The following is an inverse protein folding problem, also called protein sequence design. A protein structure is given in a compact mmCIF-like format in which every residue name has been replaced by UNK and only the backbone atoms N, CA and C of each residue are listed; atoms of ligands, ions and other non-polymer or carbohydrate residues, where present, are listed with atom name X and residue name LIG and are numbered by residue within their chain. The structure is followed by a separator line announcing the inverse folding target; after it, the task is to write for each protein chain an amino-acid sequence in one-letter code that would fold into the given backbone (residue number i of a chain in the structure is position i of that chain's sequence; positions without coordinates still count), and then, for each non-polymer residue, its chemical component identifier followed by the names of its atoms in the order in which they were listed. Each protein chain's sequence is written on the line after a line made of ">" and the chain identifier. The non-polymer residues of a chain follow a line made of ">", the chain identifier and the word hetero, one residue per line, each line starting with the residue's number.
data_IF_935523720168
#
_entry.id   IF_935523720168
#
_cell.length_a   1.000
_cell.length_b   1.000
_cell.length_c   1.000
_cell.angle_alpha   90.00
_cell.angle_beta   90.00
_cell.angle_gamma   90.00
#
_symmetry.space_group_name_H-M   'P 1'
#
loop_
_entity.id
_entity.type
_entity.pdbx_description
1 polymer ?
#
# COMPACT_ATOMS: atom_id res chain seq x y z
N UNK A 1 51.72 38.48 3.06
CA UNK A 1 52.21 39.25 3.56
C UNK A 1 51.58 40.36 3.69
N UNK A 2 50.12 41.09 4.14
CA UNK A 2 49.70 42.26 4.34
C UNK A 2 48.68 42.08 6.14
N UNK A 3 49.29 42.78 6.93
CA UNK A 3 49.15 42.23 8.34
C UNK A 3 47.95 44.13 8.49
N UNK A 4 47.22 44.38 9.55
CA UNK A 4 46.84 45.56 10.26
C UNK A 4 45.32 46.03 9.72
N UNK A 5 44.35 45.73 10.59
CA UNK A 5 44.59 46.66 12.20
C UNK A 5 42.97 46.06 12.73
N UNK A 6 43.04 45.63 13.94
CA UNK A 6 42.67 45.99 15.27
C UNK A 6 42.06 47.55 15.26
N UNK A 7 40.30 46.94 15.76
CA UNK A 7 40.10 48.41 15.89
C UNK A 7 38.60 48.05 16.76
N UNK A 8 38.98 47.88 18.57
CA UNK A 8 38.43 48.06 19.61
C UNK A 8 37.15 49.10 19.84
N UNK A 9 36.09 48.95 19.68
CA UNK A 9 35.03 50.19 20.12
C UNK A 9 34.24 49.31 21.27
N UNK A 10 34.23 49.68 22.25
CA UNK A 10 33.00 48.86 22.69
C UNK A 10 32.12 50.37 23.17
N UNK A 11 31.00 49.68 22.66
CA UNK A 11 29.87 50.93 23.24
C UNK A 11 29.01 50.32 23.66
N UNK A 12 28.39 50.18 25.43
CA UNK A 12 27.42 49.35 25.93
C UNK A 12 26.27 50.61 25.72
N UNK A 13 25.08 50.10 24.89
CA UNK A 13 23.76 50.70 24.95
C UNK A 13 23.39 49.77 25.52
N UNK A 14 22.27 50.54 26.90
CA UNK A 14 21.66 49.65 27.62
C UNK A 14 20.65 50.36 26.89
N UNK A 15 19.62 49.97 26.78
CA UNK A 15 18.23 49.78 26.30
C UNK A 15 17.25 48.59 26.55
N UNK A 16 15.95 49.09 27.92
CA UNK A 16 14.59 48.44 28.15
C UNK A 16 14.55 47.37 27.56
N UNK A 17 14.56 46.30 28.71
CA UNK A 17 13.56 45.49 29.05
C UNK A 17 12.32 46.05 28.70
N UNK A 18 11.39 45.96 28.01
CA UNK A 18 9.79 45.84 27.70
C UNK A 18 9.62 44.73 27.45
N UNK A 19 9.02 44.14 28.49
CA UNK A 19 8.22 42.69 28.91
C UNK A 19 7.17 42.93 27.59
N UNK A 20 7.57 41.74 26.46
CA UNK A 20 6.74 41.53 25.53
C UNK A 20 6.46 40.26 26.20
N UNK A 21 5.57 39.99 26.01
CA UNK A 21 4.43 38.72 26.30
C UNK A 21 4.65 38.01 24.93
N UNK A 22 5.75 37.44 25.10
CA UNK A 22 5.99 36.76 23.96
C UNK A 22 5.22 35.27 23.81
N UNK A 23 4.22 34.81 23.10
CA UNK A 23 4.30 33.24 22.69
C UNK A 23 3.55 32.63 23.11
N UNK A 24 1.89 32.45 23.33
CA UNK A 24 1.23 31.10 23.19
C UNK A 24 -0.32 31.39 22.56
N UNK A 25 0.19 31.67 21.17
CA UNK A 25 -1.01 30.95 20.52
C UNK A 25 -0.70 31.05 19.37
N UNK A 26 0.22 30.59 18.74
CA UNK A 26 0.89 30.14 17.60
C UNK A 26 0.91 28.79 17.27
N UNK A 27 1.12 28.06 18.55
CA UNK A 27 1.61 26.69 18.77
C UNK A 27 0.10 25.99 18.33
N UNK A 28 -1.19 26.44 19.46
CA UNK A 28 -2.58 25.54 18.78
C UNK A 28 -2.97 25.53 17.29
N UNK A 29 -2.80 26.41 16.58
CA UNK A 29 -3.22 26.29 15.09
C UNK A 29 -2.45 25.40 14.58
N UNK A 30 -1.36 25.05 14.58
CA UNK A 30 -0.38 23.80 13.53
C UNK A 30 -1.40 22.70 14.02
N UNK A 31 -1.19 22.36 15.54
CA UNK A 31 -1.79 20.55 15.37
C UNK A 31 -3.08 20.50 15.36
N UNK A 32 -3.87 21.65 14.92
CA UNK A 32 -5.54 21.07 14.06
C UNK A 32 -5.43 21.18 12.46
N UNK A 33 -4.43 21.55 12.16
CA UNK A 33 -4.30 21.66 10.67
C UNK A 33 -3.23 19.96 10.58
N UNK A 34 -2.71 19.57 11.17
CA UNK A 34 -1.89 17.89 11.01
C UNK A 34 -3.05 17.39 10.97
N UNK A 35 -3.77 17.09 12.22
CA UNK A 35 -4.58 16.03 12.32
C UNK A 35 -5.96 15.91 11.35
N UNK A 36 -6.26 16.81 10.98
CA UNK A 36 -6.75 17.09 10.14
C UNK A 36 -6.57 16.46 8.15
N UNK A 37 -5.69 17.50 8.14
CA UNK A 37 -4.81 16.69 7.20
C UNK A 37 -4.83 15.22 7.25
N UNK A 38 -4.00 14.61 8.34
CA UNK A 38 -4.29 13.34 8.35
C UNK A 38 -5.04 12.57 7.87
N UNK A 39 -6.23 13.04 8.64
CA UNK A 39 -7.28 12.20 8.38
C UNK A 39 -8.06 12.15 6.83
N UNK A 40 -7.53 13.11 5.88
CA UNK A 40 -8.13 13.08 4.99
C UNK A 40 -7.06 11.94 4.01
N UNK A 41 -5.68 11.92 4.04
CA UNK A 41 -4.83 11.01 3.90
C UNK A 41 -4.88 9.45 3.79
N UNK A 42 -6.26 9.05 4.82
CA UNK A 42 -6.14 7.75 4.79
C UNK A 42 -6.77 6.93 3.99
N UNK A 43 -6.12 5.96 3.26
CA UNK A 43 -7.03 5.03 2.33
C UNK A 43 -8.20 4.41 2.76
N UNK A 44 -9.35 4.52 2.92
CA UNK A 44 -10.53 3.96 2.87
C UNK A 44 -10.81 2.31 2.67
N UNK A 45 -10.70 2.63 1.47
CA UNK A 45 -10.55 1.29 0.45
C UNK A 45 -9.42 1.01 -0.35
N UNK A 46 -9.36 -0.71 -0.64
CA UNK A 46 -8.36 -1.66 -0.83
C UNK A 46 -9.58 -2.16 -2.69
N UNK A 47 -9.21 -1.58 -3.87
CA UNK A 47 -10.23 -2.30 -4.95
C UNK A 47 -9.19 -2.53 -5.88
N UNK A 48 -9.50 -4.32 -5.68
CA UNK A 48 -8.70 -4.93 -6.59
C UNK A 48 -9.20 -5.38 -8.16
N UNK A 49 -8.73 -5.22 -9.47
CA UNK A 49 -9.29 -5.26 -10.27
C UNK A 49 -8.60 -6.50 -11.36
N UNK A 50 -9.22 -7.40 -11.15
CA UNK A 50 -8.30 -8.91 -12.44
C UNK A 50 -8.72 -8.48 -14.10
N UNK A 51 -7.75 -8.80 -14.56
CA UNK A 51 -8.18 -9.06 -16.05
C UNK A 51 -8.56 -10.19 -16.58
N UNK A 52 -9.30 -10.55 -18.09
CA UNK A 52 -9.74 -11.95 -17.92
C UNK A 52 -9.45 -12.72 -18.14
N UNK A 53 -7.87 -12.81 -17.89
CA UNK A 53 -7.18 -14.13 -18.20
C UNK A 53 -5.97 -13.65 -16.71
N UNK A 54 -6.03 -13.89 -15.73
CA UNK A 54 -4.87 -12.93 -14.64
C UNK A 54 -3.81 -13.54 -14.28
N UNK A 55 -4.25 -15.29 -14.71
CA UNK A 55 -2.66 -16.88 -14.38
C UNK A 55 -1.75 -16.05 -15.22
N UNK A 56 -0.31 -16.39 -14.28
CA UNK A 56 0.84 -16.27 -14.71
C UNK A 56 1.20 -17.93 -14.85
N UNK A 57 1.57 -17.75 -16.18
CA UNK A 57 2.76 -18.97 -16.48
C UNK A 57 4.06 -18.32 -16.29
N UNK A 58 4.71 -19.07 -15.46
CA UNK A 58 6.07 -18.56 -14.95
C UNK A 58 7.03 -19.56 -15.49
N UNK A 59 7.12 -20.74 -15.77
CA UNK A 59 7.72 -21.84 -16.14
C UNK A 59 7.42 -22.60 -17.70
N UNK A 60 8.73 -22.22 -18.30
CA UNK A 60 9.04 -22.28 -19.43
C UNK A 60 9.14 -23.59 -20.02
N UNK A 61 8.98 -24.83 -19.34
CA UNK A 61 9.41 -26.16 -19.26
C UNK A 61 8.58 -27.36 -18.73
N UNK A 62 7.38 -26.60 -19.79
CA UNK A 62 6.24 -27.54 -19.89
C UNK A 62 5.07 -28.02 -18.98
N UNK A 63 4.79 -27.65 -17.65
CA UNK A 63 4.13 -27.69 -16.93
C UNK A 63 3.20 -26.23 -17.28
N UNK A 64 1.66 -26.25 -17.52
CA UNK A 64 0.96 -25.61 -18.42
C UNK A 64 0.14 -25.32 -17.29
N UNK A 65 0.22 -25.40 -15.90
CA UNK A 65 -0.18 -24.94 -14.59
C UNK A 65 0.27 -23.54 -14.42
N UNK A 66 -1.13 -22.60 -13.72
CA UNK A 66 -0.54 -21.76 -13.56
C UNK A 66 0.08 -21.82 -12.09
N UNK A 67 1.01 -20.63 -12.29
CA UNK A 67 2.07 -20.72 -10.83
C UNK A 67 2.62 -18.82 -10.21
N UNK A 68 1.51 -18.57 -10.54
CA UNK A 68 0.70 -17.35 -10.62
C UNK A 68 -0.11 -16.69 -10.41
N UNK A 69 -0.80 -15.60 -9.95
CA UNK A 69 -2.01 -14.09 -10.46
C UNK A 69 -1.34 -13.00 -10.49
N UNK A 70 -1.68 -12.34 -11.22
CA UNK A 70 -1.43 -10.74 -11.28
C UNK A 70 -2.91 -10.04 -11.54
N UNK A 71 -2.60 -8.57 -11.19
CA UNK A 71 -4.14 -8.07 -10.98
C UNK A 71 -3.64 -6.60 -10.73
N UNK A 72 -4.45 -5.22 -10.39
CA UNK A 72 -4.11 -4.16 -10.42
C UNK A 72 -5.02 -4.04 -9.21
N UNK A 73 -3.91 -3.18 -8.34
CA UNK A 73 -4.63 -2.25 -7.04
C UNK A 73 -4.84 -0.97 -6.85
N UNK A 74 -6.29 -0.30 -6.73
CA UNK A 74 -6.30 0.67 -6.71
C UNK A 74 -6.13 1.14 -4.96
N UNK A 75 -5.61 2.36 -4.51
CA UNK A 75 -5.88 2.79 -3.45
C UNK A 75 -6.98 3.93 -3.17
N UNK A 76 -8.22 3.95 -2.55
CA UNK A 76 -9.15 5.00 -2.47
C UNK A 76 -9.24 5.83 -0.96
N UNK A 77 -9.39 6.70 -1.38
CA UNK A 77 -8.76 8.00 -0.25
C UNK A 77 -10.90 8.09 0.07
N UNK A 78 -12.08 7.73 -0.64
CA UNK A 78 -13.30 7.70 -0.90
C UNK A 78 -13.70 8.62 -1.62
N UNK A 79 -13.07 8.98 -2.83
CA UNK A 79 -13.56 10.64 -3.84
C UNK A 79 -13.57 8.82 -4.91
N UNK A 80 -13.35 7.79 -5.11
CA UNK A 80 -13.32 6.71 -5.87
C UNK A 80 -12.00 6.98 -7.05
N UNK A 81 -11.16 8.08 -6.81
CA UNK A 81 -10.31 7.80 -7.29
C UNK A 81 -9.09 7.04 -7.02
N UNK A 82 -7.93 6.42 -7.67
CA UNK A 82 -7.15 5.41 -6.79
C UNK A 82 -5.70 6.54 -6.65
N UNK A 83 -5.00 6.30 -5.64
CA UNK A 83 -3.99 7.07 -5.16
C UNK A 83 -2.93 6.48 -5.15
N UNK A 84 -1.26 6.93 -5.51
CA UNK A 84 -0.26 6.11 -4.93
C UNK A 84 0.23 6.53 -3.39
N UNK A 85 0.11 5.30 -2.49
CA UNK A 85 0.49 6.02 -1.04
C UNK A 85 1.72 5.02 -0.64
N UNK A 86 3.05 4.98 0.48
CA UNK A 86 3.59 4.76 1.16
C UNK A 86 2.83 3.85 2.13
N UNK A 87 3.60 2.34 2.30
CA UNK A 87 2.68 1.39 3.01
C UNK A 87 3.47 -0.15 2.45
N UNK A 88 2.77 -1.22 2.89
CA UNK A 88 2.78 -1.93 2.33
C UNK A 88 1.58 -2.72 2.61
N UNK A 89 1.78 -3.78 1.09
CA UNK A 89 0.85 -4.51 0.62
C UNK A 89 0.76 -6.08 1.36
N UNK A 90 -0.50 -6.75 2.18
CA UNK A 90 -0.52 -7.80 3.12
C UNK A 90 -1.23 -8.86 1.61
N UNK A 91 -1.01 -9.44 0.94
CA UNK A 91 -1.47 -10.60 0.42
C UNK A 91 -1.89 -12.01 1.09
N UNK A 92 -3.38 -12.68 0.78
CA UNK A 92 -3.35 -13.40 1.59
C UNK A 92 -4.37 -14.67 0.56
N UNK A 93 -3.36 -15.63 -0.11
CA UNK A 93 -4.42 -16.23 -0.75
C UNK A 93 -4.94 -17.67 -0.20
N UNK A 94 -6.30 -18.16 0.30
CA UNK A 94 -6.62 -19.15 0.53
C UNK A 94 -7.01 -20.38 -0.59
N UNK A 95 -6.54 -21.55 -0.35
CA UNK A 95 -7.51 -22.47 -1.45
C UNK A 95 -9.11 -22.76 -0.15
N UNK A 96 -9.95 -23.36 -1.05
CA UNK A 96 -11.34 -23.38 -0.66
C UNK A 96 -11.22 -24.60 -0.59
N UNK A 97 -11.55 -25.26 -0.35
CA UNK A 97 -12.46 -26.65 0.10
C UNK A 97 -13.89 -26.76 0.48
N UNK A 98 -14.69 -28.18 0.10
CA UNK A 98 -15.89 -28.41 0.30
C UNK A 98 -15.92 -29.79 1.26
N UNK A 99 -16.12 -29.86 2.33
CA UNK A 99 -15.74 -31.08 2.97
C UNK A 99 -17.76 -31.80 2.63
N UNK A 100 -17.81 -32.85 2.89
CA UNK A 100 -18.38 -33.89 2.67
C UNK A 100 -19.81 -33.58 3.27
N UNK A 101 -19.87 -32.44 4.54
CA UNK A 101 -20.66 -31.81 5.07
C UNK A 101 -21.28 -30.86 4.76
N UNK A 102 -20.54 -30.31 3.49
CA UNK A 102 -21.03 -29.20 2.95
C UNK A 102 -20.19 -27.96 3.78
N UNK A 103 -19.50 -28.26 4.67
CA UNK A 103 -18.93 -26.85 5.06
C UNK A 103 -17.78 -26.36 4.50
N UNK A 104 -17.32 -24.70 4.28
CA UNK A 104 -16.22 -24.56 3.36
C UNK A 104 -15.36 -24.55 4.24
N UNK A 105 -14.34 -25.26 3.90
CA UNK A 105 -12.59 -25.01 4.96
C UNK A 105 -11.83 -23.81 3.79
N UNK A 106 -11.04 -23.08 4.34
CA UNK A 106 -10.39 -21.81 3.66
C UNK A 106 -8.65 -22.72 4.45
N UNK A 107 -7.81 -22.65 3.72
CA UNK A 107 -6.53 -23.46 4.20
C UNK A 107 -5.36 -22.18 3.09
N UNK A 108 -5.37 -21.78 4.12
CA UNK A 108 -3.95 -20.23 3.70
C UNK A 108 -2.67 -21.48 2.80
N UNK A 109 -2.50 -20.91 1.17
CA UNK A 109 -1.29 -21.37 1.00
C UNK A 109 -0.41 -20.70 0.43
N UNK A 110 -0.56 -19.20 0.87
CA UNK A 110 0.57 -18.23 0.29
C UNK A 110 -0.05 -17.08 1.06
N UNK A 111 1.19 -16.47 1.63
CA UNK A 111 1.20 -14.79 2.45
C UNK A 111 2.28 -14.15 1.54
N UNK A 112 1.69 -13.17 1.03
CA UNK A 112 2.85 -11.93 0.65
C UNK A 112 2.75 -10.87 1.23
N UNK A 113 4.14 -9.98 1.26
CA UNK A 113 4.57 -8.80 2.30
C UNK A 113 5.16 -7.96 0.87
N UNK A 114 4.61 -6.79 0.42
CA UNK A 114 5.11 -5.87 -0.34
C UNK A 114 4.85 -4.61 0.10
N UNK A 115 5.97 -4.13 0.46
CA UNK A 115 6.74 -2.86 0.18
C UNK A 115 5.98 -2.01 -0.82
N UNK A 116 5.14 -0.93 -1.04
CA UNK A 116 4.81 -0.01 -2.35
C UNK A 116 6.08 0.32 -2.78
N UNK A 117 6.96 0.67 -2.47
CA UNK A 117 8.53 0.72 -3.05
C UNK A 117 8.97 -0.51 -4.45
N UNK A 118 8.68 -1.89 -3.31
CA UNK A 118 9.22 -2.62 -4.57
C UNK A 118 8.10 -3.23 -5.61
N UNK A 119 6.79 -2.51 -5.69
CA UNK A 119 5.14 -2.98 -6.72
C UNK A 119 5.73 -2.05 -8.11
N UNK A 120 5.48 -2.33 -8.25
CA UNK A 120 4.80 -1.56 -9.66
C UNK A 120 3.75 -0.58 -10.02
N UNK A 121 4.35 0.91 -9.88
CA UNK A 121 3.19 2.01 -10.35
C UNK A 121 2.72 2.35 -11.52
N UNK A 122 1.41 1.89 -11.46
CA UNK A 122 0.92 2.26 -13.08
C UNK A 122 0.30 3.66 -12.59
N UNK A 123 1.12 4.29 -13.49
CA UNK A 123 0.99 5.60 -13.50
C UNK A 123 0.02 5.98 -14.95
N UNK A 124 -1.09 6.87 -14.82
CA UNK A 124 -2.21 7.05 -15.73
C UNK A 124 -2.84 6.30 -17.01
N UNK A 125 -4.15 6.66 -17.53
CA UNK A 125 -4.71 7.62 -17.67
C UNK A 125 -6.28 6.81 -17.48
N UNK A 126 -6.82 6.03 -16.89
CA UNK A 126 -7.82 4.91 -16.36
C UNK A 126 -8.66 5.94 -15.42
N UNK A 127 -9.97 5.54 -16.28
CA UNK A 127 -11.11 6.10 -14.96
C UNK A 127 -10.64 6.12 -13.43
N UNK A 128 -10.20 5.11 -13.01
CA UNK A 128 -9.79 4.50 -11.71
C UNK A 128 -8.65 5.30 -11.34
N UNK A 129 -8.21 5.82 -11.41
CA UNK A 129 -6.49 6.88 -11.05
C UNK A 129 -5.38 6.25 -11.18
N UNK A 130 -4.60 6.15 -10.32
CA UNK A 130 -3.44 5.69 -10.03
C UNK A 130 -3.45 4.07 -9.30
N UNK A 131 -2.72 3.87 -9.81
CA UNK A 131 -2.57 2.03 -9.10
C UNK A 131 -1.31 1.63 -9.13
N UNK A 132 -1.54 0.17 -8.52
CA UNK A 132 -0.12 -0.58 -8.10
C UNK A 132 -0.44 -2.28 -9.12
N UNK A 133 0.73 -2.44 -9.44
CA UNK A 133 0.48 -3.92 -10.74
C UNK A 133 1.00 -5.27 -9.86
N UNK A 134 0.31 -6.09 -9.43
CA UNK A 134 0.90 -6.84 -8.64
C UNK A 134 0.88 -8.55 -9.41
N UNK A 135 2.21 -8.73 -9.09
CA UNK A 135 2.64 -10.23 -9.92
C UNK A 135 2.47 -11.26 -8.62
N UNK A 136 1.77 -11.74 -8.58
CA UNK A 136 2.12 -12.94 -7.03
C UNK A 136 2.59 -14.27 -7.96
N UNK A 137 3.59 -14.92 -7.55
CA UNK A 137 3.85 -16.43 -7.69
C UNK A 137 3.76 -16.95 -6.48
N UNK A 138 3.03 -18.00 -6.27
CA UNK A 138 2.92 -18.97 -5.08
C UNK A 138 3.89 -20.01 -5.59
N UNK A 139 4.43 -20.51 -4.15
CA UNK A 139 5.17 -21.58 -3.82
C UNK A 139 4.66 -22.86 -3.97
N UNK A 140 3.85 -23.10 -4.31
CA UNK A 140 3.02 -24.79 -4.03
C UNK A 140 2.45 -24.75 -5.04
N UNK A 141 2.28 -25.74 -5.92
CA UNK A 141 1.46 -26.23 -7.65
C UNK A 141 0.15 -27.02 -7.04
N UNK A 142 -0.12 -27.00 -6.03
CA UNK A 142 -1.46 -28.18 -5.62
C UNK A 142 -2.75 -27.42 -5.52
N UNK A 143 -2.70 -26.29 -6.43
CA UNK A 143 -3.59 -25.46 -6.20
C UNK A 143 -4.43 -25.50 -7.57
N UNK A 144 -3.98 -25.89 -8.39
CA UNK A 144 -4.27 -25.64 -10.11
C UNK A 144 -5.89 -27.02 -10.29
N UNK A 145 -6.83 -25.87 -10.38
CA UNK A 145 -8.07 -26.46 -10.72
C UNK A 145 -8.70 -26.59 -8.91
N UNK A 146 -8.60 -25.82 -8.57
CA UNK A 146 -9.57 -25.43 -7.03
C UNK A 146 -10.15 -23.83 -6.85
N UNK A 147 -10.50 -24.10 -6.25
CA UNK A 147 -11.31 -22.41 -6.19
C UNK A 147 -10.09 -22.26 -4.70
N UNK A 148 -10.11 -20.49 -5.25
CA UNK A 148 -9.25 -20.07 -4.32
C UNK A 148 -10.08 -18.50 -3.27
N UNK A 149 -9.87 -18.14 -2.22
CA UNK A 149 -10.08 -16.60 -2.15
C UNK A 149 -8.78 -16.08 -2.31
N UNK A 150 -9.12 -15.00 -2.68
CA UNK A 150 -7.56 -13.86 -2.61
C UNK A 150 -8.28 -12.23 -1.94
N UNK A 151 -7.50 -12.00 -0.94
CA UNK A 151 -7.52 -10.94 0.16
C UNK A 151 -6.48 -9.65 0.04
N UNK A 152 -6.32 -8.46 -0.42
CA UNK A 152 -4.92 -7.98 -0.10
C UNK A 152 -5.74 -6.91 0.46
N UNK A 153 -4.67 -6.75 1.72
CA UNK A 153 -5.17 -5.08 2.28
C UNK A 153 -3.67 -4.58 2.24
N UNK A 154 -3.75 -3.11 2.82
CA UNK A 154 -2.98 -2.19 2.78
C UNK A 154 -2.79 -1.73 3.87
N UNK A 155 -1.22 -1.71 4.59
CA UNK A 155 -1.01 -0.94 5.76
C UNK A 155 0.04 0.18 5.80
N UNK A 156 -0.78 1.27 6.27
CA UNK A 156 0.21 2.29 6.08
C UNK A 156 1.13 2.87 7.23
N UNK A 157 2.00 4.20 6.80
CA UNK A 157 2.96 4.38 7.90
C UNK A 157 2.35 4.14 9.62
N UNK A 158 1.60 4.56 9.61
CA UNK A 158 1.01 4.88 10.69
C UNK A 158 0.36 3.41 11.37
N UNK A 159 0.01 2.54 10.42
CA UNK A 159 -0.54 1.19 11.01
C UNK A 159 -2.00 1.32 10.76
N UNK A 160 -2.59 1.87 9.97
CA UNK A 160 -3.79 1.94 9.26
C UNK A 160 -3.83 0.82 8.36
N UNK A 161 -5.13 0.00 8.58
CA UNK A 161 -5.02 -1.36 7.77
C UNK A 161 -6.35 -0.97 6.73
N UNK A 162 -6.38 -1.13 5.58
CA UNK A 162 -7.73 -1.29 4.88
C UNK A 162 -7.55 -2.86 3.88
N UNK A 163 -8.56 -2.87 3.70
CA UNK A 163 -8.80 -4.46 3.22
C UNK A 163 -10.01 -4.41 2.20
N UNK A 164 -9.19 -5.05 0.95
CA UNK A 164 -10.66 -5.41 -0.16
C UNK A 164 -11.47 -6.44 0.50
N UNK A 165 -12.77 -6.53 -0.40
CA UNK A 165 -13.13 -7.78 -0.21
C UNK A 165 -12.36 -9.01 -0.71
N UNK A 166 -12.94 -10.07 0.02
CA UNK A 166 -12.16 -11.35 -0.57
C UNK A 166 -12.82 -11.98 -2.17
N UNK A 167 -11.43 -12.04 -3.12
CA UNK A 167 -12.24 -12.33 -4.70
C UNK A 167 -12.13 -14.24 -4.48
N UNK A 168 -13.56 -14.64 -4.80
CA UNK A 168 -13.43 -16.01 -5.16
C UNK A 168 -13.06 -15.81 -6.74
N UNK A 169 -11.95 -16.75 -6.93
CA UNK A 169 -11.65 -17.68 -8.32
C UNK A 169 -11.47 -18.81 -8.32
N UNK A 170 -11.60 -19.01 -9.47
CA UNK A 170 -11.34 -20.56 -10.11
C UNK A 170 -10.19 -20.60 -10.80
N UNK A 171 -8.84 -21.24 -10.41
CA UNK A 171 -7.53 -22.30 -10.69
C UNK A 171 -8.04 -22.63 -11.95
N UNK A 172 -7.06 -22.57 -13.14
CA UNK A 172 -7.27 -23.33 -14.52
C UNK A 172 -6.33 -25.01 -14.14
N UNK A 173 -6.83 -25.72 -14.48
CA UNK A 173 -5.96 -26.95 -14.51
C UNK A 173 -6.18 -27.32 -16.44
N UNK A 174 -4.77 -27.07 -16.42
CA UNK A 174 -4.78 -27.47 -17.79
C UNK A 174 -4.39 -28.77 -18.17
N UNK A 175 -5.01 -29.48 -18.91
CA UNK A 175 -4.26 -30.64 -19.35
C UNK A 175 -3.06 -31.06 -20.33
N UNK A 176 -2.38 -31.78 -19.56
CA UNK A 176 -1.05 -32.01 -20.07
C UNK A 176 -0.96 -33.27 -20.85
#
# INVERSE_FOLDING_TARGET
>A
MRLRRWGLIAAIMLFLVAGGCASSQSRARKNVSSAARQQRDVVRSVRCVYDYNPWLDLDQHRDSDPEGIRYRVFLDLGDGKGVHREGTFHIELYQIDYGDDGKVVRTLVSDWHYPTSQVHRIAKPGMLGDGYFLHLAWAHKDIAGHEIDLVTQFEDAFGNVSRSGAKRLRVPKYIS
#
